data_IF_278065882443
#
_entry.id   IF_278065882443
#
_cell.length_a   1.000
_cell.length_b   1.000
_cell.length_c   1.000
_cell.angle_alpha   90.00
_cell.angle_beta   90.00
_cell.angle_gamma   90.00
#
_symmetry.space_group_name_H-M   'P 1'
#
loop_
_entity.id
_entity.type
_entity.pdbx_description
1 polymer ?
#
# COMPACT_ATOMS: atom_id res chain seq x y z
N UNK A 1 -2.90 -7.91 5.12
CA UNK A 1 -3.81 -8.40 4.32
C UNK A 1 -3.14 -8.36 2.58
N UNK A 2 -2.95 -9.93 1.91
CA UNK A 2 -2.34 -9.52 1.12
C UNK A 2 -2.78 -10.74 0.32
N UNK A 3 -3.07 -10.73 -0.91
CA UNK A 3 -3.86 -11.57 -2.15
C UNK A 3 -2.98 -13.09 -3.14
N UNK A 4 -3.06 -13.61 -3.62
CA UNK A 4 -2.47 -14.28 -5.03
C UNK A 4 -3.73 -14.67 -6.09
N UNK A 5 -2.86 -15.05 -6.68
CA UNK A 5 -3.65 -15.41 -8.48
C UNK A 5 -4.41 -17.06 -8.33
N UNK A 6 -4.39 -17.58 -6.53
CA UNK A 6 -5.45 -18.59 -6.71
C UNK A 6 -6.74 -18.14 -5.53
N UNK A 7 -6.90 -16.59 -5.59
CA UNK A 7 -7.91 -15.99 -5.29
C UNK A 7 -7.86 -16.22 -3.47
N UNK A 8 -6.78 -16.45 -3.02
CA UNK A 8 -7.00 -16.73 -1.34
C UNK A 8 -6.31 -15.39 -0.89
N UNK A 9 -6.93 -15.09 0.18
CA UNK A 9 -6.35 -13.73 1.45
C UNK A 9 -5.31 -14.04 2.50
N UNK A 10 -4.43 -13.67 2.14
CA UNK A 10 -3.31 -13.89 3.71
C UNK A 10 -2.70 -12.90 4.50
N UNK A 11 -2.70 -13.11 5.88
CA UNK A 11 -2.26 -12.28 6.83
C UNK A 11 -0.72 -11.82 6.92
N UNK A 12 0.08 -12.19 6.12
CA UNK A 12 1.40 -12.46 6.06
C UNK A 12 2.14 -12.49 4.37
N UNK A 13 2.70 -11.53 3.93
CA UNK A 13 3.46 -11.54 2.98
C UNK A 13 4.46 -13.06 2.41
N UNK A 14 4.68 -13.40 3.58
CA UNK A 14 5.57 -15.00 3.29
C UNK A 14 4.80 -15.84 2.82
N UNK A 15 3.09 -15.82 3.13
CA UNK A 15 2.12 -16.75 2.51
C UNK A 15 2.18 -16.27 1.15
N UNK A 16 2.22 -15.45 0.08
CA UNK A 16 1.92 -15.49 -1.57
C UNK A 16 3.12 -15.68 -2.36
N UNK A 17 2.62 -16.16 -3.38
CA UNK A 17 4.13 -16.90 -4.27
C UNK A 17 4.94 -15.72 -4.61
N UNK A 18 6.66 -16.95 -4.86
CA UNK A 18 7.36 -15.57 -5.61
C UNK A 18 6.88 -14.78 -6.31
N UNK A 19 6.77 -14.89 -7.59
CA UNK A 19 6.16 -14.23 -8.72
C UNK A 19 5.05 -13.10 -7.87
N UNK A 20 4.12 -12.80 -7.42
CA UNK A 20 3.24 -11.93 -6.23
C UNK A 20 3.93 -11.16 -6.05
N UNK A 21 4.72 -11.72 -4.90
CA UNK A 21 5.99 -11.20 -3.50
C UNK A 21 6.63 -10.09 -4.60
N UNK A 22 7.10 -10.38 -5.29
CA UNK A 22 8.33 -9.50 -6.04
C UNK A 22 7.79 -8.96 -7.25
N UNK A 23 6.90 -9.26 -7.88
CA UNK A 23 6.66 -8.47 -9.17
C UNK A 23 4.96 -7.69 -8.67
N UNK A 24 4.81 -7.38 -7.49
CA UNK A 24 3.88 -6.83 -7.47
C UNK A 24 4.11 -5.83 -5.63
N UNK A 25 3.92 -4.30 -5.48
CA UNK A 25 4.63 -3.82 -4.52
C UNK A 25 3.72 -4.13 -3.70
N UNK A 26 3.74 -4.57 -2.59
CA UNK A 26 2.93 -4.90 -1.62
C UNK A 26 3.15 -3.44 -0.06
N UNK A 27 4.09 -2.91 -0.23
CA UNK A 27 4.55 -1.45 0.40
C UNK A 27 4.78 -0.29 0.01
N UNK A 28 3.79 0.30 0.10
CA UNK A 28 4.78 1.98 -0.82
C UNK A 28 4.45 3.35 0.59
N UNK A 29 4.76 3.79 0.26
CA UNK A 29 5.28 4.93 0.83
C UNK A 29 4.58 6.32 0.06
N UNK A 30 4.03 6.33 -1.00
CA UNK A 30 3.24 7.38 -1.93
C UNK A 30 1.69 8.15 -1.19
N UNK A 31 1.12 7.73 0.42
CA UNK A 31 0.08 8.37 0.48
C UNK A 31 0.76 9.30 1.12
N UNK A 32 2.51 9.53 1.68
CA UNK A 32 2.75 10.20 2.60
C UNK A 32 2.49 12.16 1.53
N UNK A 33 2.49 11.95 0.43
CA UNK A 33 2.13 13.28 -0.54
C UNK A 33 0.80 13.65 -0.31
N UNK A 34 -0.08 13.23 0.17
CA UNK A 34 -1.45 13.47 0.86
C UNK A 34 -1.44 14.04 1.85
N UNK A 35 -1.00 13.76 2.54
CA UNK A 35 -0.51 14.14 4.21
C UNK A 35 0.09 15.83 3.95
N UNK A 36 1.55 15.55 2.84
CA UNK A 36 2.26 17.06 2.69
C UNK A 36 1.03 17.92 2.34
N UNK A 37 0.39 17.19 1.26
CA UNK A 37 -0.98 18.28 0.26
C UNK A 37 -1.73 18.96 1.60
N UNK A 38 -2.06 18.12 2.21
CA UNK A 38 -3.34 18.43 3.59
C UNK A 38 -2.75 19.48 4.32
N UNK A 39 -1.56 19.75 4.85
CA UNK A 39 -1.15 20.20 5.85
C UNK A 39 -0.78 21.47 5.02
N UNK A 40 -0.67 21.80 3.58
CA UNK A 40 -0.75 23.17 3.04
C UNK A 40 -2.39 23.80 2.98
N UNK A 41 -3.45 22.61 2.53
CA UNK A 41 -4.40 22.99 2.31
C UNK A 41 -5.47 23.52 3.58
N UNK A 42 -4.82 22.83 4.99
CA UNK A 42 -5.54 23.14 6.39
C UNK A 42 -4.46 24.72 6.40
N UNK A 43 -3.84 24.83 6.32
CA UNK A 43 -3.56 26.60 6.95
C UNK A 43 -3.94 27.77 5.86
N UNK A 44 -4.11 27.41 4.51
CA UNK A 44 -5.19 28.02 3.81
C UNK A 44 -6.93 28.18 4.27
N UNK A 45 -7.44 27.51 4.78
CA UNK A 45 -8.43 26.76 5.01
C UNK A 45 -9.08 26.92 6.83
N UNK A 46 -8.71 27.39 7.56
CA UNK A 46 -8.88 27.47 9.15
C UNK A 46 -10.47 27.01 9.28
#
# INVERSE_FOLDING_TARGET
MFGDKDQTIHDDVNGISIGRRNGYSWWIASPQKALDAFAQWAKAHP
#
